data_IF_381925263505
#
_entry.id   IF_381925263505
#
_cell.length_a   1.000
_cell.length_b   1.000
_cell.length_c   1.000
_cell.angle_alpha   90.00
_cell.angle_beta   90.00
_cell.angle_gamma   90.00
#
_symmetry.space_group_name_H-M   'P 1'
#
loop_
_entity.id
_entity.type
_entity.pdbx_description
1 polymer ?
#
# COMPACT_ATOMS: atom_id res chain seq x y z
N UNK A 1 -20.06 16.32 -28.08
CA UNK A 1 -18.50 15.02 -28.01
C UNK A 1 -18.65 14.09 -26.61
N UNK A 2 -18.80 13.13 -26.94
CA UNK A 2 -19.67 12.53 -25.61
C UNK A 2 -17.87 12.02 -25.00
N UNK A 3 -17.19 12.46 -23.84
CA UNK A 3 -16.20 12.15 -23.58
C UNK A 3 -16.05 10.86 -22.90
N UNK A 4 -14.98 9.98 -24.20
CA UNK A 4 -14.81 8.34 -23.85
C UNK A 4 -14.77 8.35 -22.21
N UNK A 5 -14.66 7.32 -21.44
CA UNK A 5 -14.56 6.87 -20.29
C UNK A 5 -12.96 6.80 -20.24
N UNK A 6 -12.39 7.36 -19.36
CA UNK A 6 -10.88 7.65 -19.27
C UNK A 6 -10.26 6.74 -18.17
N UNK A 7 -9.34 6.11 -18.43
CA UNK A 7 -8.53 5.26 -17.17
C UNK A 7 -6.79 5.78 -17.22
N UNK A 8 -6.56 6.36 -15.99
CA UNK A 8 -5.49 6.93 -15.65
C UNK A 8 -4.64 6.11 -14.62
N UNK A 9 -3.44 5.55 -14.96
CA UNK A 9 -2.71 4.92 -13.88
C UNK A 9 -1.44 5.79 -13.32
N UNK A 10 -1.15 5.85 -12.46
CA UNK A 10 -0.24 6.85 -11.98
C UNK A 10 0.72 5.78 -11.03
N UNK A 11 1.89 5.38 -11.20
CA UNK A 11 3.11 5.00 -10.08
C UNK A 11 3.98 5.52 -9.89
N UNK A 12 3.74 6.03 -8.18
CA UNK A 12 4.55 6.61 -7.50
C UNK A 12 5.82 5.84 -6.12
N UNK A 13 6.98 6.32 -7.08
CA UNK A 13 7.80 5.38 -5.89
C UNK A 13 8.24 5.95 -4.41
N UNK A 14 7.35 6.41 -4.00
CA UNK A 14 7.25 7.47 -2.82
C UNK A 14 6.53 6.66 -2.05
N UNK A 15 6.70 5.96 -0.66
CA UNK A 15 7.68 6.37 0.34
C UNK A 15 8.94 5.52 0.05
N UNK A 16 9.17 4.74 -0.89
CA UNK A 16 10.29 3.57 -1.07
C UNK A 16 11.31 4.88 -1.11
N UNK A 17 12.69 4.18 -0.19
CA UNK A 17 14.28 4.03 -0.55
C UNK A 17 14.60 4.59 -1.62
N UNK A 18 15.25 5.80 -2.18
CA UNK A 18 15.71 6.97 -1.33
C UNK A 18 14.78 7.56 -1.03
N UNK A 19 14.64 8.29 0.80
CA UNK A 19 13.51 9.38 1.09
C UNK A 19 14.56 10.59 0.66
N UNK A 20 13.53 11.39 -0.34
CA UNK A 20 13.85 12.37 -1.24
C UNK A 20 13.52 13.80 -0.51
N UNK A 21 12.43 13.40 0.04
CA UNK A 21 11.86 14.72 0.35
C UNK A 21 11.16 14.78 2.27
N UNK A 22 11.60 15.77 3.14
CA UNK A 22 11.06 16.18 4.56
C UNK A 22 9.37 15.76 4.55
N UNK A 23 8.83 16.23 5.34
CA UNK A 23 7.61 16.40 5.95
C UNK A 23 6.73 17.33 5.43
N UNK A 24 7.46 18.60 4.80
CA UNK A 24 7.11 20.23 4.10
C UNK A 24 7.53 20.08 2.69
N UNK A 25 7.87 18.59 2.05
CA UNK A 25 8.03 18.29 0.79
C UNK A 25 9.02 19.36 0.49
N UNK A 26 10.36 19.38 1.01
CA UNK A 26 11.82 20.06 0.69
C UNK A 26 12.31 19.09 0.90
N UNK A 27 13.72 18.74 -0.40
CA UNK A 27 14.61 17.89 -0.36
C UNK A 27 15.08 17.31 0.81
N UNK A 28 15.21 16.26 0.90
CA UNK A 28 16.06 15.49 2.49
C UNK A 28 17.38 15.69 2.13
N UNK A 29 17.92 15.82 2.94
CA UNK A 29 19.62 15.33 3.21
C UNK A 29 19.94 14.60 2.25
N UNK A 30 21.10 14.36 1.57
CA UNK A 30 21.69 13.72 0.53
C UNK A 30 22.28 12.64 1.09
N UNK A 31 22.63 12.40 2.42
CA UNK A 31 22.49 11.04 3.46
C UNK A 31 21.29 10.90 4.56
N UNK A 32 20.23 10.76 3.89
CA UNK A 32 19.18 10.44 4.52
C UNK A 32 19.52 8.81 5.27
N UNK A 33 19.92 9.04 6.75
CA UNK A 33 20.29 7.19 6.68
C UNK A 33 18.81 6.37 6.46
N UNK A 34 18.89 5.65 5.74
CA UNK A 34 17.77 4.43 5.76
C UNK A 34 16.82 3.88 7.11
N UNK A 35 18.21 4.00 8.29
CA UNK A 35 17.72 3.36 9.33
C UNK A 35 16.77 4.25 10.43
N UNK A 36 16.92 5.78 9.76
CA UNK A 36 16.13 6.74 10.66
C UNK A 36 14.60 6.45 9.95
N UNK A 37 13.97 6.23 11.11
CA UNK A 37 12.68 6.21 11.32
C UNK A 37 11.98 7.40 10.86
N UNK A 38 12.37 8.71 11.36
CA UNK A 38 11.80 10.47 11.19
C UNK A 38 12.22 10.18 9.86
N UNK A 39 12.85 10.25 9.24
CA UNK A 39 13.00 10.55 7.70
C UNK A 39 12.07 9.27 6.83
N UNK A 40 11.92 8.41 6.61
CA UNK A 40 10.74 7.62 6.58
C UNK A 40 9.45 8.17 6.62
N UNK A 41 8.99 8.47 7.93
CA UNK A 41 7.94 9.31 8.52
C UNK A 41 7.35 10.68 7.89
N UNK A 42 8.58 11.37 7.67
CA UNK A 42 8.68 12.91 7.04
C UNK A 42 8.34 12.35 5.79
N UNK A 43 9.15 12.13 4.75
CA UNK A 43 8.34 11.43 3.00
C UNK A 43 7.06 11.27 3.38
N UNK A 44 6.37 10.30 4.02
CA UNK A 44 5.48 9.48 4.53
C UNK A 44 4.37 10.56 4.81
N UNK A 45 4.30 11.46 5.84
CA UNK A 45 3.94 12.72 5.60
C UNK A 45 3.14 13.57 4.77
N UNK A 46 4.11 13.88 4.26
CA UNK A 46 4.00 14.76 2.52
C UNK A 46 3.57 13.87 1.48
N UNK A 47 3.67 12.72 1.31
CA UNK A 47 3.28 12.01 0.20
C UNK A 47 1.57 11.68 0.34
N UNK A 48 1.10 12.00 1.78
CA UNK A 48 -0.03 12.19 2.15
C UNK A 48 -0.67 13.03 2.26
N UNK A 49 -0.08 14.90 2.11
CA UNK A 49 -0.48 15.82 1.94
C UNK A 49 -0.93 15.82 -0.12
N UNK A 50 0.33 15.42 -0.72
CA UNK A 50 0.20 15.26 -1.81
C UNK A 50 -0.89 14.41 -2.73
N UNK A 51 -0.84 13.06 -1.94
CA UNK A 51 -2.44 12.39 -2.43
C UNK A 51 -3.81 12.96 -2.06
N UNK A 52 -3.95 13.35 -0.66
CA UNK A 52 -5.09 13.85 -0.67
C UNK A 52 -5.58 15.33 -1.54
N UNK A 53 -4.65 15.68 -1.60
CA UNK A 53 -4.43 17.20 -2.51
C UNK A 53 -4.66 16.90 -3.82
N UNK A 54 -4.01 15.61 -4.83
CA UNK A 54 -4.51 15.19 -5.52
C UNK A 54 -5.96 14.73 -5.50
N UNK A 55 -6.40 13.63 -4.95
CA UNK A 55 -7.58 13.45 -5.12
C UNK A 55 -8.93 14.24 -4.88
N UNK A 56 -9.11 14.96 -3.70
CA UNK A 56 -9.44 16.36 -3.77
C UNK A 56 -10.18 16.87 -4.99
N UNK A 57 -8.72 17.40 -5.79
CA UNK A 57 -8.80 18.05 -7.53
C UNK A 57 -9.36 17.33 -8.57
N UNK A 58 -9.25 15.88 -8.32
CA UNK A 58 -10.28 14.84 -9.07
C UNK A 58 -11.68 15.18 -8.66
N UNK A 59 -11.98 14.45 -7.83
CA UNK A 59 -13.21 14.84 -6.81
C UNK A 59 -14.09 16.02 -7.32
N UNK A 60 -12.95 17.13 -7.01
CA UNK A 60 -13.93 18.39 -7.59
C UNK A 60 -14.30 18.38 -9.04
N UNK A 61 -13.86 18.02 -10.10
CA UNK A 61 -14.17 17.89 -11.07
C UNK A 61 -14.44 16.84 -11.90
N UNK A 62 -14.65 15.64 -11.35
CA UNK A 62 -15.58 14.85 -11.58
C UNK A 62 -15.98 14.35 -9.83
N UNK A 63 -17.24 14.29 -9.14
CA UNK A 63 -17.46 13.86 -8.22
C UNK A 63 -17.83 12.32 -8.17
N UNK A 64 -18.34 11.34 -9.44
CA UNK A 64 -18.38 10.54 -9.91
C UNK A 64 -17.61 9.64 -10.41
N UNK A 65 -16.08 10.26 -10.02
CA UNK A 65 -15.00 9.66 -10.70
C UNK A 65 -14.68 7.99 -9.67
N UNK A 66 -14.14 7.18 -10.20
CA UNK A 66 -13.66 6.50 -9.35
C UNK A 66 -11.47 6.15 -9.05
N UNK A 67 -11.60 5.98 -7.93
CA UNK A 67 -10.17 6.33 -7.08
C UNK A 67 -10.02 5.24 -6.51
N UNK A 68 -8.81 4.22 -6.54
CA UNK A 68 -8.13 3.18 -6.00
C UNK A 68 -6.86 4.26 -5.56
N UNK A 69 -6.36 3.69 -4.66
CA UNK A 69 -4.80 4.08 -3.80
C UNK A 69 -4.62 2.38 -3.31
N UNK A 70 -3.88 1.74 -3.74
CA UNK A 70 -3.25 0.88 -3.59
C UNK A 70 -1.73 0.68 -3.30
N UNK A 71 -0.79 0.09 -2.93
CA UNK A 71 1.04 -0.37 -2.07
C UNK A 71 0.34 -1.76 -2.45
N UNK A 72 1.89 -1.87 -3.70
CA UNK A 72 1.91 -3.67 -3.28
C UNK A 72 2.30 -4.14 -2.35
N UNK A 73 2.85 -3.10 -1.33
CA UNK A 73 2.97 -3.98 0.28
C UNK A 73 3.18 -2.85 1.28
N UNK A 74 3.11 -3.27 2.77
CA UNK A 74 2.89 -2.10 3.68
C UNK A 74 4.58 -1.84 4.18
N UNK A 75 5.16 -1.35 5.16
CA UNK A 75 6.20 -0.61 5.59
C UNK A 75 7.55 -1.45 5.66
N UNK A 76 8.55 -1.75 5.05
CA UNK A 76 9.79 -2.51 5.54
C UNK A 76 10.72 -2.76 6.16
N UNK A 77 10.17 -1.13 6.97
CA UNK A 77 11.07 -0.59 7.97
C UNK A 77 10.55 -0.83 9.15
N UNK A 78 11.79 -1.49 10.38
CA UNK A 78 13.01 -1.43 10.17
C UNK A 78 13.32 -2.60 9.69
N UNK A 79 12.55 -3.74 10.24
CA UNK A 79 12.69 -5.15 9.76
C UNK A 79 13.56 -5.72 8.25
N UNK A 80 13.25 -5.05 7.47
CA UNK A 80 14.27 -4.99 6.07
C UNK A 80 15.99 -4.58 6.19
N UNK A 81 16.24 -3.75 6.82
CA UNK A 81 17.66 -3.40 7.15
C UNK A 81 17.94 -4.67 8.13
N UNK A 82 17.43 -4.99 9.12
CA UNK A 82 18.28 -5.71 9.85
C UNK A 82 18.14 -7.29 9.35
N UNK A 83 17.08 -7.57 8.48
CA UNK A 83 17.95 -8.73 7.74
C UNK A 83 19.02 -8.50 6.95
N UNK A 84 19.04 -7.44 5.67
CA UNK A 84 19.98 -7.62 5.00
C UNK A 84 21.52 -7.08 5.79
N UNK A 85 21.96 -5.99 6.67
CA UNK A 85 22.63 -6.00 7.75
C UNK A 85 22.62 -7.44 8.63
N UNK A 86 22.22 -8.37 8.45
CA UNK A 86 22.18 -9.53 9.65
C UNK A 86 21.99 -8.94 11.16
N UNK A 87 21.59 -8.08 11.49
CA UNK A 87 21.04 -7.34 12.77
C UNK A 87 20.31 -8.31 13.68
N UNK A 88 20.76 -7.90 15.09
CA UNK A 88 20.19 -9.67 16.23
C UNK A 88 18.74 -8.69 16.45
N UNK A 89 18.23 -7.89 16.24
CA UNK A 89 17.36 -7.19 16.84
C UNK A 89 16.09 -7.25 15.76
N UNK A 90 15.97 -8.10 14.35
CA UNK A 90 14.80 -8.28 13.92
C UNK A 90 13.99 -9.17 14.83
N UNK A 91 12.69 -9.11 15.12
CA UNK A 91 11.52 -10.03 15.29
C UNK A 91 10.59 -9.55 14.31
N UNK A 92 10.35 -11.11 13.63
CA UNK A 92 9.30 -10.65 12.62
C UNK A 92 8.24 -11.03 13.18
N UNK A 93 7.68 -11.69 14.53
CA UNK A 93 6.44 -11.64 15.08
C UNK A 93 5.96 -9.96 14.81
N UNK A 94 6.80 -8.87 15.30
CA UNK A 94 6.36 -7.40 15.59
C UNK A 94 6.57 -6.84 13.92
N UNK A 95 7.75 -7.13 13.39
CA UNK A 95 7.92 -6.58 12.08
C UNK A 95 6.93 -7.32 10.38
N UNK A 96 6.13 -8.06 10.76
CA UNK A 96 5.85 -8.93 9.63
C UNK A 96 4.09 -8.38 9.32
N UNK A 97 3.57 -7.69 10.27
CA UNK A 97 2.18 -7.17 10.29
C UNK A 97 2.27 -5.89 9.63
N UNK A 98 3.45 -5.19 9.60
CA UNK A 98 3.88 -3.89 9.20
C UNK A 98 4.19 -3.97 7.84
N UNK A 99 4.73 -5.26 6.98
CA UNK A 99 5.02 -5.56 5.58
C UNK A 99 3.60 -5.86 5.14
N UNK A 100 3.03 -6.47 5.66
CA UNK A 100 1.40 -7.42 5.52
C UNK A 100 0.81 -6.14 4.98
N UNK A 101 0.64 -4.79 5.90
CA UNK A 101 -0.25 -3.88 5.76
C UNK A 101 0.17 -2.94 4.52
N UNK A 102 -0.47 -3.59 3.52
CA UNK A 102 -0.36 -2.96 2.60
C UNK A 102 -1.29 -1.89 2.72
N UNK A 103 -1.23 -0.65 2.14
CA UNK A 103 -2.13 0.34 1.65
C UNK A 103 -3.10 0.00 0.69
N UNK A 104 -4.96 0.28 1.04
CA UNK A 104 -5.72 -0.69 0.06
C UNK A 104 -7.07 0.85 0.03
N UNK A 105 -7.17 1.69 -0.98
CA UNK A 105 -8.42 2.36 0.05
C UNK A 105 -9.00 2.96 -2.21
N UNK A 106 -9.81 2.80 -1.55
CA UNK A 106 -11.38 2.43 -3.00
C UNK A 106 -12.72 3.30 -2.72
N UNK A 107 -12.58 4.30 -3.51
CA UNK A 107 -13.58 5.55 -3.57
C UNK A 107 -14.69 5.17 -4.74
N UNK A 108 -15.70 5.15 -4.61
CA UNK A 108 -16.39 4.44 -5.90
C UNK A 108 -17.93 5.05 -5.46
N UNK A 109 -18.83 5.45 -6.15
CA UNK A 109 -20.42 6.02 -5.84
C UNK A 109 -20.67 7.10 -5.37
N UNK A 110 -19.78 8.34 -5.13
CA UNK A 110 -19.69 8.73 -4.42
C UNK A 110 -19.20 8.55 -3.00
N UNK A 111 -18.67 7.74 -2.49
CA UNK A 111 -17.97 7.39 -1.13
C UNK A 111 -16.99 6.12 -0.92
N UNK A 112 -16.44 5.82 0.37
CA UNK A 112 -15.34 5.01 0.16
C UNK A 112 -16.13 3.64 0.05
N UNK A 113 -15.66 2.01 -0.65
CA UNK A 113 -16.13 1.55 -0.07
C UNK A 113 -15.33 0.53 1.08
N UNK A 114 -16.69 -0.05 1.33
CA UNK A 114 -15.79 -1.25 2.14
C UNK A 114 -15.49 -2.19 1.91
N UNK A 115 -14.31 -2.64 1.85
CA UNK A 115 -12.84 -2.98 1.53
C UNK A 115 -12.34 -4.17 2.58
N UNK A 116 -13.11 -3.73 3.58
CA UNK A 116 -11.92 -4.76 4.80
C UNK A 116 -11.96 -6.20 4.94
N UNK A 117 -10.54 -6.48 5.27
CA UNK A 117 -9.94 -7.88 4.83
C UNK A 117 -9.90 -8.39 3.77
N UNK A 118 -10.29 -7.32 2.55
CA UNK A 118 -10.07 -7.78 1.02
C UNK A 118 -8.54 -8.12 0.40
N UNK A 119 -8.26 -8.64 -0.32
CA UNK A 119 -6.59 -8.33 -0.68
C UNK A 119 -6.74 -7.25 -2.14
N UNK A 120 -5.88 -7.01 -2.75
CA UNK A 120 -5.88 -6.25 -3.32
C UNK A 120 -6.63 -6.71 -4.94
N UNK A 121 -6.60 -7.94 -5.07
CA UNK A 121 -7.06 -8.49 -5.93
C UNK A 121 -8.57 -9.04 -5.95
N UNK A 122 -9.12 -9.21 -4.54
CA UNK A 122 -10.77 -8.68 -4.36
C UNK A 122 -11.17 -7.92 -4.34
N UNK A 123 -10.41 -6.63 -3.63
CA UNK A 123 -10.63 -5.36 -3.61
C UNK A 123 -11.22 -5.10 -5.35
N UNK A 124 -10.31 -5.06 -6.59
CA UNK A 124 -10.96 -4.76 -7.77
C UNK A 124 -11.78 -5.86 -8.08
N UNK A 125 -11.98 -7.40 -7.88
CA UNK A 125 -13.68 -7.67 -8.17
C UNK A 125 -14.34 -7.40 -7.28
N UNK A 126 -14.55 -6.77 -6.40
CA UNK A 126 -15.56 -6.51 -5.62
C UNK A 126 -16.26 -5.03 -6.36
N UNK A 127 -15.18 -4.56 -6.79
CA UNK A 127 -15.25 -2.94 -7.52
C UNK A 127 -15.86 -3.36 -9.20
N UNK A 128 -15.57 -4.12 -9.70
CA UNK A 128 -15.63 -4.41 -10.86
C UNK A 128 -17.32 -5.05 -10.65
N UNK A 129 -17.13 -5.56 -9.74
CA UNK A 129 -19.52 -6.21 -9.36
C UNK A 129 -19.60 -5.55 -9.36
N UNK A 130 -19.74 -4.56 -8.39
CA UNK A 130 -20.48 -3.24 -7.87
C UNK A 130 -20.86 -2.64 -8.90
N UNK A 131 -19.77 -1.52 -9.60
CA UNK A 131 -19.33 -0.54 -10.39
C UNK A 131 -20.03 -0.90 -11.71
N UNK A 132 -19.69 -2.35 -12.40
CA UNK A 132 -19.61 -2.12 -13.79
C UNK A 132 -20.39 -3.64 -13.73
N UNK A 133 -21.24 -3.94 -12.71
CA UNK A 133 -22.37 -5.36 -13.12
C UNK A 133 -21.81 -7.07 -13.48
N UNK A 134 -19.94 -6.94 -13.02
CA UNK A 134 -19.92 -7.75 -13.60
C UNK A 134 -19.63 -9.13 -12.73
N UNK A 135 -19.61 -10.35 -12.55
CA UNK A 135 -20.08 -11.37 -11.57
C UNK A 135 -18.60 -12.40 -11.85
N UNK A 136 -17.53 -12.01 -11.49
CA UNK A 136 -16.11 -12.04 -11.08
C UNK A 136 -16.35 -12.91 -9.41
N UNK A 137 -15.90 -14.05 -9.85
CA UNK A 137 -15.98 -15.35 -8.15
C UNK A 137 -14.53 -14.37 -7.21
N UNK A 138 -14.80 -13.73 -6.24
CA UNK A 138 -14.15 -14.16 -5.03
C UNK A 138 -12.59 -14.68 -4.81
N UNK A 139 -11.81 -14.97 -5.31
CA UNK A 139 -10.30 -15.83 -4.75
C UNK A 139 -10.28 -15.98 -3.73
N UNK A 140 -10.12 -17.55 -3.19
CA UNK A 140 -9.64 -17.67 -1.58
C UNK A 140 -8.16 -16.19 -1.52
N UNK A 141 -7.82 -16.06 -0.97
CA UNK A 141 -6.92 -15.34 -0.19
C UNK A 141 -6.00 -15.90 1.08
N UNK A 142 -4.87 -16.87 -0.03
CA UNK A 142 -3.91 -17.45 0.82
C UNK A 142 -3.03 -16.23 2.05
N UNK A 143 -3.49 -16.36 3.12
CA UNK A 143 -2.35 -15.44 3.50
C UNK A 143 -0.96 -16.41 3.99
N UNK A 144 -0.05 -15.70 3.34
CA UNK A 144 1.53 -16.07 3.48
C UNK A 144 2.44 -15.13 3.35
N UNK A 145 3.51 -15.38 3.65
CA UNK A 145 4.71 -14.71 3.66
C UNK A 145 5.70 -15.46 2.91
N UNK A 146 6.43 -14.84 2.22
CA UNK A 146 7.86 -14.95 1.28
C UNK A 146 8.69 -14.79 1.65
N UNK A 147 9.69 -15.17 2.27
CA UNK A 147 11.30 -14.18 2.62
C UNK A 147 12.31 -14.86 1.72
N UNK A 148 13.36 -14.08 1.22
CA UNK A 148 14.49 -14.03 0.34
C UNK A 148 14.08 -15.55 0.35
N UNK A 149 13.91 -16.51 -0.99
CA UNK A 149 14.86 -18.05 -1.65
C UNK A 149 13.97 -18.84 -0.44
N UNK A 150 13.22 -18.42 0.35
CA UNK A 150 11.75 -19.32 1.04
C UNK A 150 10.50 -19.42 0.47
N UNK A 151 10.30 -20.87 -0.10
CA UNK A 151 8.52 -21.11 -0.53
C UNK A 151 7.67 -20.87 0.03
N UNK A 152 6.68 -20.48 -0.19
CA UNK A 152 5.10 -20.31 0.68
C UNK A 152 5.12 -21.79 1.86
N UNK A 153 5.71 -23.03 1.44
CA UNK A 153 6.05 -24.27 2.56
C UNK A 153 6.63 -24.07 3.64
N UNK A 154 7.41 -22.84 3.69
CA UNK A 154 8.53 -22.88 4.17
C UNK A 154 7.82 -21.88 5.36
N UNK A 155 7.27 -20.96 5.28
CA UNK A 155 5.74 -20.09 6.18
C UNK A 155 5.61 -20.57 7.59
N UNK A 156 6.41 -19.78 8.73
CA UNK A 156 6.13 -20.19 9.96
C UNK A 156 4.56 -20.38 10.35
N UNK A 157 4.52 -21.49 11.44
CA UNK A 157 2.99 -21.54 11.99
C UNK A 157 2.63 -20.41 12.71
N UNK A 158 3.35 -19.69 13.12
CA UNK A 158 3.07 -18.14 13.62
C UNK A 158 2.27 -17.26 12.97
N UNK A 159 2.43 -17.19 11.97
CA UNK A 159 1.79 -16.45 10.37
C UNK A 159 0.61 -16.60 10.41
N UNK A 160 0.09 -18.14 11.04
CA UNK A 160 -1.54 -18.45 10.92
C UNK A 160 -1.96 -17.92 12.03
N UNK A 161 -1.12 -17.60 12.78
CA UNK A 161 -1.73 -17.19 13.95
C UNK A 161 -2.23 -15.26 14.43
N UNK A 162 -1.20 -14.39 13.44
CA UNK A 162 -2.22 -13.31 13.12
C UNK A 162 -3.16 -12.77 12.07
N UNK A 163 -3.37 -14.17 11.37
CA UNK A 163 -5.22 -14.05 10.98
C UNK A 163 -5.92 -14.55 11.70
N UNK A 164 -6.02 -14.70 13.12
CA UNK A 164 -7.51 -14.69 13.91
C UNK A 164 -8.20 -14.06 14.01
#
# INVERSE_FOLDING_TARGET
VESSPTLTISYVQCPHYPFLFDAEGNIAPKKADFADKSIYLGQLTYLNTVLETSISNVLDKDPDAIIIVQSDHGTRYPGQMLIYNGGPDYDPVLETPYMQNALNVVYAGGKAMDIEGLSGINTLRTLMNQEFGTDFPMLEQPTGYTCYGKSWADTPDWLSDLNG
#
